data_IF_197404622883
#
_entry.id   IF_197404622883
#
_cell.length_a   1.000
_cell.length_b   1.000
_cell.length_c   1.000
_cell.angle_alpha   90.00
_cell.angle_beta   90.00
_cell.angle_gamma   90.00
#
_symmetry.space_group_name_H-M   'P 1'
#
loop_
_entity.id
_entity.type
_entity.pdbx_description
1 polymer ?
#
# COMPACT_ATOMS: atom_id res chain seq x y z
N UNK A 1 5.84 4.26 -33.30
CA UNK A 1 6.51 3.94 -31.63
C UNK A 1 5.59 2.84 -31.05
N UNK A 2 5.94 2.16 -31.03
CA UNK A 2 4.59 0.34 -30.79
C UNK A 2 4.68 0.59 -29.35
N UNK A 3 3.59 0.98 -28.46
CA UNK A 3 3.22 0.97 -26.85
C UNK A 3 2.95 -0.53 -26.73
N UNK A 4 4.06 -0.95 -26.29
CA UNK A 4 3.59 -2.47 -25.39
C UNK A 4 2.69 -2.30 -25.00
N UNK A 5 1.24 -3.04 -25.22
CA UNK A 5 0.21 -3.78 -24.60
C UNK A 5 0.84 -5.28 -24.51
N UNK A 6 1.09 -5.20 -23.08
CA UNK A 6 1.70 -5.93 -22.05
C UNK A 6 0.64 -5.41 -21.08
N UNK A 7 -0.88 -5.26 -20.75
CA UNK A 7 -1.67 -5.07 -19.97
C UNK A 7 -1.92 -6.59 -19.51
N UNK A 8 -0.84 -7.27 -18.96
CA UNK A 8 -0.89 -8.22 -18.02
C UNK A 8 -1.84 -8.18 -16.95
N UNK A 9 -3.01 -7.99 -17.47
CA UNK A 9 -4.41 -7.71 -16.23
C UNK A 9 -4.29 -9.09 -16.12
N UNK A 10 -4.26 -9.47 -14.70
CA UNK A 10 -4.12 -10.82 -14.04
C UNK A 10 -5.52 -10.72 -14.30
N UNK A 11 -5.70 -11.78 -14.74
CA UNK A 11 -7.90 -12.36 -14.66
C UNK A 11 -7.77 -12.90 -13.12
N UNK A 12 -8.90 -12.45 -12.82
CA UNK A 12 -9.26 -12.41 -11.48
C UNK A 12 -9.52 -14.33 -11.43
N UNK A 13 -9.02 -15.04 -10.74
CA UNK A 13 -9.17 -16.22 -10.80
C UNK A 13 -10.75 -16.55 -10.60
N UNK A 14 -11.67 -17.22 -11.34
CA UNK A 14 -13.62 -17.24 -10.82
C UNK A 14 -12.99 -17.81 -9.62
N UNK A 15 -13.75 -17.11 -8.47
CA UNK A 15 -14.28 -17.79 -7.25
C UNK A 15 -13.52 -17.80 -6.32
N UNK A 16 -12.67 -16.71 -6.51
CA UNK A 16 -11.99 -16.81 -5.25
C UNK A 16 -13.00 -15.74 -3.75
N UNK A 17 -13.20 -16.15 -3.06
CA UNK A 17 -13.96 -15.69 -2.16
C UNK A 17 -12.56 -14.14 -1.41
N UNK A 18 -13.24 -13.19 -0.86
CA UNK A 18 -12.62 -11.73 -0.59
C UNK A 18 -11.27 -12.37 0.47
N UNK A 19 -11.21 -13.23 1.06
CA UNK A 19 -10.24 -13.54 2.16
C UNK A 19 -9.76 -14.35 1.58
N UNK A 20 -10.05 -15.80 0.72
CA UNK A 20 -8.74 -16.11 0.33
C UNK A 20 -7.55 -15.47 -1.05
N UNK A 21 -8.57 -14.06 -1.32
CA UNK A 21 -7.58 -13.42 -2.23
C UNK A 21 -6.37 -11.97 -1.35
N UNK A 22 -7.31 -11.67 -0.11
CA UNK A 22 -6.12 -11.52 0.78
C UNK A 22 -5.18 -11.96 0.62
N UNK A 23 -5.43 -13.04 1.26
CA UNK A 23 -4.21 -14.22 2.16
C UNK A 23 -3.24 -14.67 0.01
N UNK A 24 -3.77 -14.83 -0.20
CA UNK A 24 -2.90 -14.67 -2.08
C UNK A 24 -2.35 -13.44 -2.11
N UNK A 25 -2.76 -12.37 -1.80
CA UNK A 25 -1.79 -10.88 -1.69
C UNK A 25 -0.99 -11.15 -0.76
N UNK A 26 -1.41 -11.45 0.57
CA UNK A 26 -0.54 -11.65 1.41
C UNK A 26 0.62 -12.73 1.15
N UNK A 27 1.02 -13.74 0.90
CA UNK A 27 1.73 -14.76 0.58
C UNK A 27 2.34 -13.94 -0.52
N UNK A 28 1.56 -13.33 -2.13
CA UNK A 28 2.74 -12.99 -2.97
C UNK A 28 3.48 -11.38 -2.01
N UNK A 29 2.76 -10.81 -1.27
CA UNK A 29 3.53 -10.15 -0.93
C UNK A 29 4.52 -9.82 0.80
N UNK A 30 4.75 -11.16 1.02
CA UNK A 30 5.24 -11.75 1.68
C UNK A 30 6.91 -11.43 2.08
N UNK A 31 6.96 -9.73 1.91
CA UNK A 31 8.91 -9.24 1.82
C UNK A 31 9.45 -9.78 2.98
N UNK A 32 10.61 -10.91 2.34
CA UNK A 32 11.42 -10.93 3.75
C UNK A 32 12.43 -9.70 3.70
N UNK A 33 12.54 -9.07 5.16
CA UNK A 33 13.26 -8.07 5.64
C UNK A 33 15.05 -8.61 5.75
N UNK A 34 15.08 -8.27 4.65
CA UNK A 34 16.74 -8.22 4.61
C UNK A 34 17.47 -7.38 5.25
N UNK A 35 18.08 -7.57 6.42
CA UNK A 35 18.96 -6.30 6.84
C UNK A 35 19.47 -5.51 5.62
N UNK A 36 19.35 -4.16 5.68
CA UNK A 36 20.12 -3.70 4.34
C UNK A 36 21.37 -3.52 5.50
N UNK A 37 22.63 -3.68 4.36
CA UNK A 37 23.75 -2.73 4.96
C UNK A 37 24.05 -1.93 5.40
N UNK A 38 24.58 -1.00 6.44
CA UNK A 38 23.94 -0.06 7.40
C UNK A 38 24.99 1.47 6.22
N UNK A 39 25.69 0.51 5.44
CA UNK A 39 27.00 1.44 5.21
C UNK A 39 27.05 2.94 3.61
N UNK A 40 25.92 2.67 2.96
CA UNK A 40 25.26 3.88 2.35
C UNK A 40 24.10 4.46 2.80
N UNK A 41 24.91 5.67 2.56
CA UNK A 41 23.72 7.05 2.90
C UNK A 41 22.54 6.74 2.07
N UNK A 42 21.27 6.14 2.67
CA UNK A 42 19.88 6.07 1.99
C UNK A 42 19.46 7.65 1.67
N UNK A 43 19.66 7.67 0.25
CA UNK A 43 18.95 8.85 -0.27
C UNK A 43 17.27 8.66 -0.47
N UNK A 44 16.33 8.89 0.30
CA UNK A 44 15.20 8.97 0.48
C UNK A 44 14.26 9.76 -0.35
N UNK A 45 13.82 9.88 -1.61
CA UNK A 45 12.89 11.19 -1.54
C UNK A 45 11.44 10.92 -1.20
N UNK A 46 10.89 11.62 -0.64
CA UNK A 46 9.57 11.77 -0.49
C UNK A 46 8.82 12.74 -1.23
N UNK A 47 7.27 11.99 -2.39
CA UNK A 47 6.95 12.93 -3.33
C UNK A 47 5.70 12.69 -2.52
N UNK A 48 4.79 14.19 -1.84
CA UNK A 48 3.32 14.26 -1.44
C UNK A 48 2.47 14.78 -2.78
N UNK A 49 1.39 14.16 -2.80
CA UNK A 49 0.13 14.64 -4.34
C UNK A 49 -0.88 15.16 -3.16
N UNK A 50 -1.38 15.74 -3.20
CA UNK A 50 -2.49 16.61 -2.98
C UNK A 50 -3.13 17.64 -3.76
N UNK A 51 -4.60 17.81 -3.41
CA UNK A 51 -5.22 18.61 -4.23
C UNK A 51 -6.87 17.96 -3.92
N UNK A 52 -7.90 18.51 -4.56
CA UNK A 52 -9.37 17.92 -4.79
C UNK A 52 -9.60 16.77 -5.26
N UNK A 53 -10.76 16.77 -3.77
CA UNK A 53 -11.00 14.98 -4.86
C UNK A 53 -11.62 14.52 -6.36
N UNK A 54 -11.43 13.90 -6.49
CA UNK A 54 -11.59 13.80 -8.24
C UNK A 54 -10.92 13.82 -9.39
N UNK A 55 -9.60 14.63 -9.02
CA UNK A 55 -8.82 15.17 -9.85
C UNK A 55 -8.05 14.48 -10.85
N UNK A 56 -7.97 12.86 -10.42
CA UNK A 56 -6.76 11.96 -10.77
C UNK A 56 -5.56 11.87 -10.26
N UNK A 57 -5.67 12.22 -8.97
CA UNK A 57 -5.01 11.52 -7.35
C UNK A 57 -4.08 10.40 -8.02
N UNK A 58 -5.56 9.51 -7.59
CA UNK A 58 -4.83 8.03 -7.42
C UNK A 58 -4.22 7.33 -8.85
N UNK A 59 -4.82 7.85 -9.73
CA UNK A 59 -4.42 7.41 -10.87
C UNK A 59 -3.12 7.89 -11.46
N UNK A 60 -2.76 9.33 -10.99
CA UNK A 60 -0.90 10.15 -11.28
C UNK A 60 -0.36 8.90 -10.35
N UNK A 61 -0.69 8.84 -9.36
CA UNK A 61 0.48 8.19 -8.18
C UNK A 61 0.80 6.70 -8.81
N UNK A 62 -0.63 5.72 -8.76
CA UNK A 62 -0.37 4.39 -9.28
C UNK A 62 0.69 4.38 -10.35
N UNK A 63 0.26 5.38 -11.63
CA UNK A 63 1.40 5.35 -12.37
C UNK A 63 2.52 5.71 -12.41
N UNK A 64 2.72 6.88 -11.85
CA UNK A 64 4.21 7.61 -11.60
C UNK A 64 5.03 6.48 -10.47
N UNK A 65 4.43 5.84 -9.72
CA UNK A 65 5.25 4.27 -9.02
C UNK A 65 5.28 3.17 -9.65
N UNK A 66 4.69 2.69 -10.38
CA UNK A 66 4.60 1.53 -11.49
C UNK A 66 5.89 2.05 -12.54
N UNK A 67 5.90 3.48 -13.09
CA UNK A 67 7.14 3.52 -14.13
C UNK A 67 8.41 3.73 -13.14
N UNK A 68 8.27 4.34 -12.23
CA UNK A 68 9.86 4.62 -11.23
C UNK A 68 10.22 3.24 -10.61
N UNK A 69 8.97 2.06 -10.31
CA UNK A 69 9.43 0.81 -10.04
C UNK A 69 10.07 -0.27 -11.42
N UNK A 70 9.29 0.01 -12.41
CA UNK A 70 10.29 -0.30 -13.82
C UNK A 70 11.41 0.52 -14.17
N UNK A 71 11.99 1.87 -13.86
CA UNK A 71 13.19 2.09 -14.05
C UNK A 71 14.37 1.53 -12.73
N UNK A 72 13.53 0.42 -12.10
CA UNK A 72 14.74 0.10 -10.95
C UNK A 72 14.26 0.83 -9.70
N UNK A 73 13.51 1.66 -9.27
CA UNK A 73 13.64 2.42 -8.43
C UNK A 73 12.75 1.64 -7.34
N UNK A 74 13.25 1.62 -6.02
CA UNK A 74 12.90 1.03 -4.79
C UNK A 74 11.26 2.09 -4.19
N UNK A 75 10.24 1.18 -5.04
CA UNK A 75 8.96 2.61 -4.23
C UNK A 75 8.37 2.00 -3.75
N UNK A 76 7.48 2.71 -2.54
CA UNK A 76 6.72 2.37 -1.74
C UNK A 76 5.23 3.69 -1.82
N UNK A 77 4.14 3.07 -2.33
CA UNK A 77 3.08 3.87 -2.17
C UNK A 77 1.99 3.89 -1.20
N UNK A 78 2.39 5.30 -0.59
CA UNK A 78 1.18 5.19 0.74
C UNK A 78 -0.35 6.10 0.72
N UNK A 79 -1.43 5.53 0.17
CA UNK A 79 -2.64 5.91 0.33
C UNK A 79 -3.08 6.59 1.87
N UNK A 80 -3.34 7.81 1.61
CA UNK A 80 -4.47 8.40 2.51
C UNK A 80 -5.49 9.12 2.55
N UNK A 81 -5.95 8.28 1.53
CA UNK A 81 -7.77 8.78 1.13
C UNK A 81 -8.64 8.43 2.15
N UNK A 82 -9.33 9.25 2.87
CA UNK A 82 -10.81 8.40 3.52
C UNK A 82 -11.45 7.50 3.10
N UNK A 83 -11.37 7.08 1.43
CA UNK A 83 -11.74 6.26 0.88
C UNK A 83 -10.90 4.79 0.55
N UNK A 84 -9.59 5.12 1.05
CA UNK A 84 -8.69 4.52 1.23
C UNK A 84 -8.55 3.06 -0.08
N UNK A 85 -8.50 3.64 -1.20
CA UNK A 85 -8.91 3.14 -2.50
C UNK A 85 -7.61 3.93 -3.86
N UNK A 86 -6.75 3.96 -3.03
CA UNK A 86 -5.52 4.59 -3.85
C UNK A 86 -4.47 3.85 -4.72
N UNK A 87 -4.17 2.60 -3.81
CA UNK A 87 -3.65 1.08 -4.46
C UNK A 87 -4.21 0.69 -5.50
N UNK A 88 -5.88 0.72 -5.19
CA UNK A 88 -7.15 -0.29 -5.90
C UNK A 88 -6.08 -0.58 -7.34
N UNK A 89 -5.60 1.02 -8.15
CA UNK A 89 -5.27 0.67 -9.72
C UNK A 89 -4.51 -0.15 -10.15
N UNK A 90 -3.43 -0.79 -8.80
CA UNK A 90 -2.10 -1.44 -9.20
C UNK A 90 -2.61 -2.98 -8.85
N UNK A 91 -3.68 -3.24 -7.90
CA UNK A 91 -4.53 -4.68 -7.89
C UNK A 91 -5.67 -4.61 -8.31
N UNK A 92 -5.80 -4.29 -9.64
CA UNK A 92 -6.71 -4.75 -9.83
C UNK A 92 -8.43 -4.49 -9.33
N UNK A 93 -8.41 -3.51 -9.42
CA UNK A 93 -9.71 -2.31 -8.83
C UNK A 93 -9.76 -2.82 -6.85
N UNK A 94 -8.82 -3.42 -6.90
CA UNK A 94 -9.32 -3.78 -5.60
C UNK A 94 -7.94 -2.89 -4.66
N UNK A 95 -8.52 -2.14 -3.34
CA UNK A 95 -7.80 -1.67 -2.28
C UNK A 95 -7.03 -2.57 -1.60
N UNK A 96 -5.70 -2.59 -1.28
CA UNK A 96 -4.88 -3.09 0.12
C UNK A 96 -5.88 -2.84 1.03
N UNK A 97 -5.89 -4.09 2.27
CA UNK A 97 -6.53 -3.59 3.58
C UNK A 97 -5.94 -2.63 4.21
N UNK A 98 -6.47 -1.76 4.91
CA UNK A 98 -5.97 -0.66 5.62
C UNK A 98 -5.34 -1.00 6.67
N UNK A 99 -4.34 -0.13 6.78
CA UNK A 99 -3.29 -0.51 8.55
C UNK A 99 -4.36 -0.25 9.55
N UNK A 100 -5.51 0.60 9.66
CA UNK A 100 -6.43 0.90 10.93
C UNK A 100 -7.20 -0.19 10.87
N UNK A 101 -7.73 -1.10 9.36
CA UNK A 101 -8.11 -1.94 10.08
C UNK A 101 -7.98 -3.23 10.39
N UNK A 102 -6.97 -3.56 9.76
CA UNK A 102 -5.81 -4.72 10.00
C UNK A 102 -5.15 -4.47 11.42
N UNK A 103 -4.94 -3.53 12.09
CA UNK A 103 -4.40 -2.89 13.47
C UNK A 103 -5.64 -3.19 14.85
N UNK A 104 -7.34 -3.12 13.97
CA UNK A 104 -8.46 -2.83 15.26
C UNK A 104 -8.60 -4.97 14.69
N UNK A 105 -8.31 -5.49 13.71
CA UNK A 105 -8.72 -6.84 14.06
C UNK A 105 -7.68 -8.04 14.66
N UNK A 106 -6.47 -7.78 14.66
CA UNK A 106 -5.27 -7.88 15.25
C UNK A 106 -5.22 -7.77 16.86
N UNK A 107 -5.34 -6.10 17.32
CA UNK A 107 -5.71 -6.31 18.44
C UNK A 107 -6.92 -7.04 19.16
N UNK A 108 -8.13 -7.14 18.58
CA UNK A 108 -9.30 -7.59 18.73
C UNK A 108 -9.03 -9.50 19.09
N UNK A 109 -7.73 -10.05 17.82
CA UNK A 109 -7.46 -10.86 18.43
C UNK A 109 -6.33 -11.18 19.40
N UNK A 110 -5.94 -10.59 20.08
CA UNK A 110 -4.42 -10.61 20.70
C UNK A 110 -2.84 -10.95 19.92
N UNK A 111 -3.30 -9.96 18.78
CA UNK A 111 -1.92 -10.40 17.70
C UNK A 111 -1.48 -9.49 17.68
N UNK A 112 -0.53 -9.12 17.82
CA UNK A 112 0.48 -8.13 16.92
C UNK A 112 0.84 -7.78 15.53
N UNK A 113 0.66 -6.55 15.32
CA UNK A 113 0.53 -6.48 13.82
C UNK A 113 1.99 -6.47 13.06
N UNK A 114 2.75 -7.44 11.97
CA UNK A 114 3.59 -7.45 11.00
C UNK A 114 3.52 -6.49 9.84
N UNK A 115 4.92 -6.38 9.30
CA UNK A 115 4.71 -5.38 8.56
C UNK A 115 3.99 -5.98 7.04
N UNK A 116 4.26 -7.02 6.57
CA UNK A 116 3.68 -8.28 5.84
C UNK A 116 2.11 -8.10 5.72
N UNK A 117 1.24 -7.52 6.65
CA UNK A 117 -0.33 -7.76 7.14
C UNK A 117 -0.62 -6.41 6.20
N UNK A 118 0.11 -5.22 6.47
CA UNK A 118 -0.47 -3.91 5.66
C UNK A 118 0.39 -3.44 4.38
N UNK A 119 1.77 -4.24 4.32
CA UNK A 119 2.63 -3.96 3.07
C UNK A 119 2.27 -4.81 1.96
N UNK A 120 1.75 -4.45 0.45
CA UNK A 120 1.71 -5.46 -0.32
C UNK A 120 2.30 -5.11 -1.72
N UNK A 121 2.99 -6.09 -2.09
CA UNK A 121 3.76 -5.32 -3.50
C UNK A 121 2.91 -6.53 -5.02
N UNK A 122 3.42 -5.23 -5.80
CA UNK A 122 2.79 -5.63 -7.29
C UNK A 122 3.77 -5.21 -7.99
N UNK A 123 3.84 -5.61 -8.95
CA UNK A 123 5.05 -4.68 -10.44
C UNK A 123 5.86 -4.23 -9.78
N UNK A 124 6.37 -4.56 -8.79
CA UNK A 124 7.79 -4.01 -8.47
C UNK A 124 7.60 -2.93 -7.08
N UNK A 125 6.39 -2.18 -7.02
CA UNK A 125 5.74 -1.48 -6.24
C UNK A 125 5.46 -1.97 -5.12
N UNK A 126 5.86 -1.39 -3.54
CA UNK A 126 5.54 -1.75 -2.13
C UNK A 126 4.06 -0.53 -1.69
N UNK A 127 2.77 -1.05 -1.45
CA UNK A 127 2.36 -0.38 -1.58
C UNK A 127 1.40 -0.70 -0.14
N UNK A 128 0.93 0.35 0.62
CA UNK A 128 -0.05 0.39 1.85
C UNK A 128 -1.61 1.40 1.73
N UNK A 129 -2.10 1.24 1.98
CA UNK A 129 -3.24 1.96 2.59
C UNK A 129 -3.30 2.02 4.18
N UNK A 130 -2.92 3.73 4.29
CA UNK A 130 -3.45 4.10 5.88
C UNK A 130 -5.06 3.94 6.51
N UNK A 131 -5.59 3.86 5.08
CA UNK A 131 -7.18 3.97 6.17
C UNK A 131 -7.97 5.56 6.99
N UNK A 132 -8.49 5.51 6.92
CA UNK A 132 -10.00 6.83 7.81
C UNK A 132 -10.82 5.97 8.66
N UNK A 133 -10.96 7.66 9.46
CA UNK A 133 -12.01 7.18 10.73
C UNK A 133 -13.51 6.57 9.79
N UNK A 134 -14.43 6.07 10.39
CA UNK A 134 -15.66 5.74 9.13
C UNK A 134 -16.01 7.02 9.03
N UNK A 135 -16.93 7.66 7.99
CA UNK A 135 -17.57 8.73 7.75
C UNK A 135 -18.00 8.92 8.77
N UNK A 136 -18.34 10.35 8.91
CA UNK A 136 -18.98 10.75 10.21
C UNK A 136 -18.58 10.77 11.50
N UNK A 137 -17.30 9.50 11.43
CA UNK A 137 -16.81 9.43 13.07
C UNK A 137 -15.32 9.53 12.98
N UNK A 138 -15.29 11.38 13.37
CA UNK A 138 -14.59 12.02 13.78
C UNK A 138 -13.25 12.59 12.15
N UNK A 139 -12.42 13.47 12.84
CA UNK A 139 -11.27 13.90 12.01
C UNK A 139 -10.39 13.20 10.97
N UNK A 140 -10.76 13.30 9.96
CA UNK A 140 -9.68 11.90 8.78
C UNK A 140 -8.35 12.26 9.15
N UNK A 141 -7.48 13.69 9.87
CA UNK A 141 -6.26 13.37 10.01
C UNK A 141 -5.77 12.41 11.54
N UNK A 142 -6.60 12.02 12.34
CA UNK A 142 -6.43 11.35 13.46
C UNK A 142 -6.11 9.84 12.64
N UNK A 143 -6.46 9.19 11.59
CA UNK A 143 -6.74 8.06 11.30
C UNK A 143 -5.28 8.13 10.54
N UNK A 144 -4.81 9.05 9.89
CA UNK A 144 -3.64 9.26 9.01
C UNK A 144 -2.53 9.17 10.52
N UNK A 145 -2.74 10.33 11.41
CA UNK A 145 -1.55 10.21 12.31
C UNK A 145 -1.46 8.69 13.08
N UNK A 146 -2.37 8.37 13.30
CA UNK A 146 -2.08 6.51 13.81
C UNK A 146 -1.58 5.50 13.17
N UNK A 147 -2.26 5.23 11.59
CA UNK A 147 -1.58 4.82 10.44
C UNK A 147 -0.35 5.03 10.28
N UNK A 148 0.62 6.52 10.30
CA UNK A 148 2.15 6.41 10.32
C UNK A 148 2.77 6.01 11.81
N UNK A 149 2.31 6.30 12.69
CA UNK A 149 2.79 5.84 14.36
C UNK A 149 2.71 4.31 13.79
N UNK A 150 1.79 3.40 13.85
CA UNK A 150 2.30 2.10 13.65
C UNK A 150 2.80 1.62 12.71
N UNK A 151 3.32 1.99 11.35
CA UNK A 151 4.45 2.31 10.38
C UNK A 151 5.73 2.57 10.97
N UNK A 152 5.74 3.50 12.31
CA UNK A 152 7.02 3.84 12.61
C UNK A 152 7.10 2.84 13.37
N UNK A 153 6.60 1.78 14.61
CA UNK A 153 6.74 1.32 15.13
C UNK A 153 6.79 -0.19 14.67
N UNK A 154 6.73 -0.46 13.15
CA UNK A 154 7.21 -1.50 12.43
C UNK A 154 8.16 -1.13 11.61
N UNK A 155 8.87 -0.31 12.06
CA UNK A 155 10.35 0.11 11.71
C UNK A 155 10.81 0.39 10.03
N UNK A 156 9.22 0.99 9.69
CA UNK A 156 9.47 1.13 7.97
C UNK A 156 10.52 1.58 7.59
N UNK A 157 11.11 3.11 8.51
CA UNK A 157 12.00 4.03 8.14
C UNK A 157 13.69 2.70 8.00
N UNK A 158 13.24 2.10 8.52
CA UNK A 158 14.52 1.10 8.29
C UNK A 158 14.74 0.34 7.24
N UNK A 159 13.65 0.33 7.10
CA UNK A 159 13.11 -0.43 5.26
C UNK A 159 13.46 0.08 3.86
#
# INVERSE_FOLDING_TARGET
MKVAQQSGVLENPPGLNSQARIDALRAEAAVPLEPVPTTAKKETQIIAIYGKGGIGKSFTLANLSYMMAQQGKKVLLIGCDPKSDTTSLLFGGKACPTIIETSSKKKLAGEAVAIGDVCFKRDGVFAMELGGPEVGRGCGGRGIIHGFETLEKLGFHEW
#
